data_IF_635360579343
#
_entry.id   IF_635360579343
#
_cell.length_a   1.000
_cell.length_b   1.000
_cell.length_c   1.000
_cell.angle_alpha   90.00
_cell.angle_beta   90.00
_cell.angle_gamma   90.00
#
_symmetry.space_group_name_H-M   'P 1'
#
loop_
_entity.id
_entity.type
_entity.pdbx_description
1 polymer ?
#
# COMPACT_ATOMS: atom_id res chain seq x y z
N UNK A 1 21.45 -8.37 -8.59
CA UNK A 1 22.05 -6.40 -8.66
C UNK A 1 21.17 -6.40 -9.48
N UNK A 2 21.26 -4.48 -10.08
CA UNK A 2 20.79 -3.77 -10.63
C UNK A 2 21.68 -2.77 -11.09
N UNK A 3 22.33 -2.61 -12.14
CA UNK A 3 23.58 -2.05 -12.82
C UNK A 3 24.64 -2.50 -11.82
N UNK A 4 24.76 -3.61 -11.43
CA UNK A 4 26.13 -3.97 -10.99
C UNK A 4 26.20 -3.85 -9.65
N UNK A 5 24.89 -3.39 -8.74
CA UNK A 5 24.62 -3.25 -7.23
C UNK A 5 23.88 -3.60 -6.85
N UNK A 6 24.00 -4.16 -5.25
CA UNK A 6 22.79 -4.81 -4.74
C UNK A 6 21.59 -4.54 -5.11
N UNK A 7 20.31 -4.72 -5.47
CA UNK A 7 18.65 -4.52 -5.78
C UNK A 7 18.13 -4.49 -4.52
N UNK A 8 17.31 -3.64 -4.27
CA UNK A 8 16.18 -3.86 -2.64
C UNK A 8 15.06 -4.84 -3.56
N UNK A 9 15.36 -5.99 -2.61
CA UNK A 9 14.34 -6.86 -3.03
C UNK A 9 12.98 -7.07 -2.06
N UNK A 10 12.43 -6.15 -2.46
CA UNK A 10 10.92 -5.77 -1.44
C UNK A 10 10.09 -6.66 -1.61
N UNK A 11 9.49 -7.77 -0.91
CA UNK A 11 8.49 -8.38 -1.20
C UNK A 11 7.17 -8.30 -0.27
N UNK A 12 5.60 -8.83 -0.59
CA UNK A 12 4.70 -8.62 0.11
C UNK A 12 3.77 -9.97 0.31
N UNK A 13 3.46 -10.48 1.15
CA UNK A 13 2.25 -11.72 0.85
C UNK A 13 1.55 -11.68 -0.10
N UNK A 14 0.42 -10.89 -0.80
CA UNK A 14 -0.23 -11.11 -1.82
C UNK A 14 -0.27 -9.63 -2.06
N UNK A 15 0.01 -9.36 -3.38
CA UNK A 15 0.22 -8.27 -4.03
C UNK A 15 -1.16 -7.58 -4.76
N UNK A 16 -2.30 -7.95 -4.99
CA UNK A 16 -4.01 -8.13 -5.36
C UNK A 16 -3.90 -8.42 -6.71
N UNK A 17 -3.06 -8.76 -7.83
CA UNK A 17 -2.55 -9.23 -8.79
C UNK A 17 -2.35 -8.23 -9.81
N UNK A 18 -1.40 -7.04 -8.93
CA UNK A 18 -0.32 -6.10 -9.81
C UNK A 18 0.30 -5.49 -8.34
N UNK A 19 2.01 -5.46 -8.79
CA UNK A 19 2.30 -4.70 -7.84
C UNK A 19 2.64 -3.87 -8.16
N UNK A 20 3.24 -2.75 -7.07
CA UNK A 20 2.79 -1.17 -6.62
C UNK A 20 4.84 -0.91 -7.79
N UNK A 21 4.79 0.68 -8.10
CA UNK A 21 5.88 1.31 -8.06
C UNK A 21 6.52 1.63 -7.45
N UNK A 22 7.74 1.40 -6.81
CA UNK A 22 8.50 2.14 -5.76
C UNK A 22 8.72 3.78 -6.46
N UNK A 23 9.12 3.92 -7.64
CA UNK A 23 9.33 5.43 -8.58
C UNK A 23 10.48 5.45 -9.15
N UNK A 24 11.59 5.95 -9.40
CA UNK A 24 12.44 6.28 -10.56
C UNK A 24 13.48 5.92 -9.50
N UNK A 25 13.83 6.37 -8.39
CA UNK A 25 14.73 5.76 -7.61
C UNK A 25 15.15 4.02 -7.82
N UNK A 26 14.00 3.35 -8.08
CA UNK A 26 14.87 2.02 -8.01
C UNK A 26 13.34 1.41 -8.99
N UNK A 27 13.95 1.57 -10.48
CA UNK A 27 13.20 1.20 -12.09
C UNK A 27 13.06 0.02 -11.74
N UNK A 28 13.65 -1.06 -10.98
CA UNK A 28 13.28 -2.15 -11.36
C UNK A 28 11.90 -2.91 -10.29
N UNK A 29 11.82 -1.97 -9.42
CA UNK A 29 10.31 -2.09 -8.38
C UNK A 29 9.17 -1.78 -9.13
N UNK A 30 9.11 -2.39 -10.39
CA UNK A 30 7.78 -1.50 -11.00
C UNK A 30 6.83 -2.31 -11.15
N UNK A 31 5.75 -1.81 -11.17
CA UNK A 31 4.27 -2.43 -11.37
C UNK A 31 4.42 -3.70 -12.13
N UNK A 32 4.05 -4.47 -11.64
CA UNK A 32 4.16 -6.08 -12.86
C UNK A 32 2.88 -6.29 -11.96
N UNK A 33 1.90 -6.61 -13.63
CA UNK A 33 1.02 -7.58 -13.34
C UNK A 33 0.67 -9.07 -13.54
N UNK A 34 0.59 -10.03 -12.64
CA UNK A 34 -0.08 -11.18 -12.53
C UNK A 34 -0.90 -12.02 -13.18
N UNK A 35 -0.93 -12.95 -13.62
CA UNK A 35 -1.88 -13.57 -14.44
C UNK A 35 -3.05 -13.33 -13.92
N UNK A 36 -4.35 -13.89 -14.25
CA UNK A 36 -5.89 -13.68 -14.00
C UNK A 36 -6.27 -14.88 -13.23
N UNK A 37 -5.37 -16.11 -13.64
CA UNK A 37 -5.55 -16.98 -13.31
C UNK A 37 -5.18 -17.30 -11.57
N UNK A 38 -4.05 -16.28 -11.21
CA UNK A 38 -3.62 -16.80 -10.15
C UNK A 38 -4.96 -16.18 -8.96
N UNK A 39 -5.30 -16.48 -8.30
CA UNK A 39 -6.56 -16.09 -7.12
C UNK A 39 -5.54 -15.40 -6.51
N UNK A 40 -6.26 -14.58 -5.73
CA UNK A 40 -5.85 -13.55 -4.71
C UNK A 40 -6.85 -12.91 -3.39
N UNK A 41 -5.93 -13.15 -2.34
CA UNK A 41 -7.10 -12.96 -0.98
C UNK A 41 -8.21 -11.87 -1.42
N UNK A 42 -9.26 -11.80 -0.87
CA UNK A 42 -10.31 -10.67 -0.20
C UNK A 42 -10.41 -10.65 0.94
N UNK A 43 -11.11 -9.20 0.92
CA UNK A 43 -11.06 -8.54 2.64
C UNK A 43 -12.13 -7.48 2.38
N UNK A 44 -13.34 -7.06 3.60
CA UNK A 44 -14.22 -6.63 3.88
C UNK A 44 -14.10 -5.98 5.03
N UNK A 45 -13.89 -5.08 5.40
CA UNK A 45 -13.76 -3.88 6.62
C UNK A 45 -14.77 -3.07 6.70
N UNK A 46 -16.24 -2.92 7.97
CA UNK A 46 -17.10 -2.12 7.86
C UNK A 46 -16.84 -1.85 9.14
N UNK A 47 -16.88 -0.43 9.32
CA UNK A 47 -17.16 0.74 10.31
C UNK A 47 -19.06 1.69 10.01
N UNK A 48 -19.42 1.70 11.28
CA UNK A 48 -19.69 2.38 11.25
C UNK A 48 -18.87 3.96 11.00
N UNK A 49 -19.80 5.20 10.82
CA UNK A 49 -19.25 6.59 11.01
C UNK A 49 -18.34 7.44 12.19
N UNK A 50 -19.64 6.58 13.45
CA UNK A 50 -18.85 6.96 14.58
C UNK A 50 -17.52 6.14 15.14
N UNK A 51 -17.55 4.79 14.64
CA UNK A 51 -16.62 4.30 15.01
C UNK A 51 -15.32 4.66 14.13
N UNK A 52 -15.23 4.75 13.20
CA UNK A 52 -14.36 5.30 12.37
C UNK A 52 -13.48 6.62 13.24
N UNK A 53 -14.84 7.77 12.75
CA UNK A 53 -14.05 8.82 13.87
C UNK A 53 -13.72 8.42 15.00
N UNK A 54 -14.27 8.09 15.92
CA UNK A 54 -13.62 7.71 17.81
C UNK A 54 -11.94 7.28 17.00
N UNK A 55 -11.66 6.42 16.03
CA UNK A 55 -10.43 5.64 16.33
C UNK A 55 -9.24 6.72 15.08
N UNK A 56 -9.80 7.58 14.40
CA UNK A 56 -8.94 8.40 13.95
C UNK A 56 -8.94 9.43 15.17
N UNK A 57 -10.08 9.79 15.90
CA UNK A 57 -9.19 10.86 17.03
C UNK A 57 -8.60 10.50 18.13
N UNK A 58 -8.77 9.20 18.53
CA UNK A 58 -7.71 8.22 19.16
C UNK A 58 -6.21 8.28 18.78
N UNK A 59 -6.14 8.53 17.35
CA UNK A 59 -4.94 8.90 16.41
C UNK A 59 -4.10 9.61 16.23
N UNK A 60 -5.22 10.75 16.68
CA UNK A 60 -4.56 12.59 16.48
C UNK A 60 -5.19 13.23 15.23
N UNK A 61 -6.31 13.15 14.73
CA UNK A 61 -6.96 13.34 13.72
C UNK A 61 -8.47 13.98 14.13
N UNK A 62 -8.17 15.37 14.92
CA UNK A 62 -9.55 15.60 15.69
C UNK A 62 -10.27 16.27 14.51
N UNK A 63 -10.13 16.37 13.20
CA UNK A 63 -11.13 16.43 12.35
C UNK A 63 -11.85 16.19 11.66
N UNK A 64 -11.78 14.72 11.72
CA UNK A 64 -12.85 13.42 12.16
C UNK A 64 -14.23 13.36 12.81
N UNK A 65 -13.80 14.57 13.94
CA UNK A 65 -15.31 14.50 14.71
C UNK A 65 -16.54 14.87 13.98
N UNK A 66 -17.30 14.04 14.22
CA UNK A 66 -18.73 14.44 13.18
C UNK A 66 -18.65 13.76 11.81
N UNK A 67 -17.57 12.94 11.74
CA UNK A 67 -17.79 12.33 10.76
C UNK A 67 -18.81 11.89 9.44
N UNK A 68 -18.95 12.68 8.39
CA UNK A 68 -20.40 12.70 7.52
C UNK A 68 -19.62 11.10 6.57
N UNK A 69 -19.10 11.58 5.68
CA UNK A 69 -18.35 11.01 4.53
C UNK A 69 -17.11 10.21 3.97
N UNK A 70 -16.94 9.30 3.63
CA UNK A 70 -15.57 9.07 3.41
C UNK A 70 -15.66 8.14 1.74
N UNK A 71 -14.07 8.86 1.25
CA UNK A 71 -14.36 8.65 -0.02
C UNK A 71 -12.42 8.32 -0.50
N UNK A 72 -12.05 7.41 -1.31
CA UNK A 72 -11.01 7.93 -1.90
C UNK A 72 -10.48 9.04 -2.95
N UNK A 73 -9.54 10.02 -2.61
CA UNK A 73 -9.34 10.90 -3.58
C UNK A 73 -8.00 11.39 -4.52
N UNK A 74 -7.43 10.14 -4.32
CA UNK A 74 -6.37 9.73 -5.45
C UNK A 74 -6.36 8.26 -5.11
N UNK A 75 -6.18 7.64 -7.35
CA UNK A 75 -5.63 6.35 -6.82
C UNK A 75 -4.09 6.18 -7.68
N UNK A 76 -3.14 4.81 -7.49
CA UNK A 76 -2.40 4.65 -7.69
C UNK A 76 -2.65 4.44 -9.32
N UNK A 77 -1.72 4.00 -10.49
CA UNK A 77 -1.91 3.27 -11.54
C UNK A 77 -2.26 1.76 -11.34
N UNK A 78 -1.49 1.27 -10.31
CA UNK A 78 -1.62 -0.32 -9.89
C UNK A 78 -3.79 -0.39 -9.06
N UNK A 79 -4.31 0.86 -9.16
CA UNK A 79 -5.79 0.84 -8.76
C UNK A 79 -5.36 0.56 -7.40
N UNK A 80 -4.16 0.68 -6.44
CA UNK A 80 -4.26 1.12 -4.89
C UNK A 80 -5.06 2.22 -4.77
N UNK A 81 -5.58 2.94 -3.19
CA UNK A 81 -5.87 3.90 -2.93
C UNK A 81 -4.04 4.70 -2.59
N UNK A 82 -4.26 5.89 -2.93
CA UNK A 82 -3.24 6.84 -2.52
C UNK A 82 -3.56 7.72 -1.53
N UNK A 83 -4.58 8.42 -1.57
CA UNK A 83 -5.36 9.02 -0.06
C UNK A 83 -6.61 8.65 0.18
N UNK A 84 -6.79 9.14 1.37
CA UNK A 84 -8.58 8.66 1.93
C UNK A 84 -8.67 10.43 2.11
N UNK A 85 -9.97 10.91 1.80
CA UNK A 85 -10.51 11.95 2.49
C UNK A 85 -11.80 11.62 3.44
N UNK A 86 -11.87 12.11 4.29
CA UNK A 86 -12.79 11.82 5.68
C UNK A 86 -13.24 13.44 5.57
N UNK A 87 -14.82 13.69 5.75
CA UNK A 87 -15.01 14.79 5.50
C UNK A 87 -16.45 14.60 6.81
N UNK A 88 -16.86 16.07 7.22
CA UNK A 88 -17.66 16.15 8.21
C UNK A 88 -17.81 17.56 8.68
N UNK A 89 -18.49 18.27 9.74
CA UNK A 89 -18.66 19.72 10.14
C UNK A 89 -17.42 19.99 10.73
N UNK A 90 -16.38 19.47 10.61
CA UNK A 90 -15.24 20.07 11.36
C UNK A 90 -14.23 20.26 10.58
N UNK A 91 -14.67 20.02 9.03
CA UNK A 91 -13.96 20.16 7.65
C UNK A 91 -13.27 18.78 6.93
N UNK A 92 -12.48 19.00 6.11
CA UNK A 92 -11.77 17.69 5.71
C UNK A 92 -10.66 17.29 5.93
N UNK A 93 -10.45 16.27 6.45
CA UNK A 93 -9.37 15.40 6.13
C UNK A 93 -8.51 14.68 5.19
N UNK A 94 -7.65 14.36 5.04
CA UNK A 94 -6.79 13.99 3.80
C UNK A 94 -5.74 12.84 4.27
N UNK A 95 -5.90 11.75 4.32
CA UNK A 95 -4.85 11.11 4.56
C UNK A 95 -4.18 10.28 3.86
N UNK A 96 -2.85 9.68 3.80
CA UNK A 96 -2.84 8.50 2.71
C UNK A 96 -2.66 7.58 3.24
N UNK A 97 -2.87 6.62 2.36
CA UNK A 97 -3.72 5.55 2.70
C UNK A 97 -2.98 4.33 3.20
N UNK A 98 -1.45 4.40 2.99
CA UNK A 98 -0.54 3.60 3.72
C UNK A 98 -0.75 3.86 5.27
N UNK A 99 -0.80 5.20 5.61
CA UNK A 99 -0.98 5.85 6.98
C UNK A 99 -1.91 5.47 7.59
N UNK A 100 -3.09 5.23 6.96
CA UNK A 100 -4.46 4.88 7.10
C UNK A 100 -4.51 3.87 7.40
N UNK A 101 -3.80 2.54 6.82
CA UNK A 101 -3.31 0.97 6.92
C UNK A 101 -3.14 0.99 8.32
N UNK A 102 -1.97 1.37 8.85
CA UNK A 102 -1.30 1.60 10.10
C UNK A 102 -2.40 1.99 10.71
N UNK A 103 -3.02 3.34 11.06
CA UNK A 103 -3.91 4.28 11.96
C UNK A 103 -5.12 3.06 12.37
N UNK A 104 -5.55 2.52 11.36
CA UNK A 104 -6.75 1.28 11.54
C UNK A 104 -6.44 0.02 11.97
N UNK A 105 -4.88 -0.39 11.86
CA UNK A 105 -4.56 -1.32 12.00
C UNK A 105 -4.12 -3.01 10.39
N UNK A 106 -3.11 -2.99 10.60
CA UNK A 106 -2.60 -3.53 9.40
C UNK A 106 -3.29 -4.67 8.57
N UNK A 107 -3.47 -5.27 10.10
CA UNK A 107 -4.77 -6.93 10.07
C UNK A 107 -5.98 -6.43 9.57
N UNK A 108 -6.36 -5.35 9.63
CA UNK A 108 -7.59 -4.81 9.33
C UNK A 108 -7.87 -4.52 7.98
N UNK A 109 -7.19 -3.76 7.94
CA UNK A 109 -7.07 -2.61 6.20
C UNK A 109 -5.52 -3.74 5.91
N UNK A 110 -5.99 -4.91 5.54
CA UNK A 110 -4.86 -5.52 5.16
C UNK A 110 -3.90 -4.80 4.05
N UNK A 111 -4.68 -4.39 2.34
CA UNK A 111 -3.72 -3.63 1.39
C UNK A 111 -4.27 -2.02 1.54
N UNK A 112 -3.49 -1.22 0.33
CA UNK A 112 -4.04 -0.16 0.28
C UNK A 112 -4.79 -0.59 -1.32
N UNK A 113 -5.13 -1.53 -1.58
CA UNK A 113 -5.96 -1.97 -3.17
C UNK A 113 -7.51 -2.19 -2.51
N UNK A 114 -8.05 -1.15 -2.28
CA UNK A 114 -9.52 -1.02 -1.96
C UNK A 114 -10.51 -0.29 -2.70
N UNK A 115 -11.98 -0.36 -2.46
CA UNK A 115 -12.43 0.60 -2.48
C UNK A 115 -13.35 1.13 -1.62
N UNK A 116 -13.68 1.90 -1.44
CA UNK A 116 -14.36 2.31 0.08
C UNK A 116 -16.07 3.26 -0.52
N UNK A 117 -17.25 2.33 -0.17
CA UNK A 117 -18.18 2.93 0.56
C UNK A 117 -18.51 3.66 1.38
N UNK A 118 -19.63 4.75 1.33
CA UNK A 118 -20.35 5.17 2.39
C UNK A 118 -21.44 5.39 2.18
N UNK A 119 -22.96 4.48 3.19
CA UNK A 119 -23.83 3.99 3.35
C UNK A 119 -25.03 5.31 3.70
N UNK A 120 -26.10 5.88 3.15
CA UNK A 120 -27.04 6.64 3.92
C UNK A 120 -27.21 6.55 4.97
N UNK A 121 -26.87 5.21 5.59
CA UNK A 121 -27.08 4.26 7.09
C UNK A 121 -25.79 4.95 8.02
N UNK A 122 -25.25 5.46 7.33
CA UNK A 122 -23.87 5.46 8.22
C UNK A 122 -22.79 4.92 8.41
N UNK A 123 -23.09 3.40 7.46
CA UNK A 123 -21.81 2.47 7.47
C UNK A 123 -20.94 2.88 6.28
N UNK A 124 -19.87 2.62 6.87
CA UNK A 124 -18.57 2.57 5.51
C UNK A 124 -18.22 1.61 5.29
N UNK A 125 -17.71 0.62 3.92
CA UNK A 125 -17.43 -0.28 3.79
C UNK A 125 -15.85 -0.50 3.20
N UNK A 126 -15.24 -0.86 3.57
CA UNK A 126 -13.83 -1.05 2.95
C UNK A 126 -13.69 -2.44 2.21
N UNK A 127 -13.76 -2.59 1.19
CA UNK A 127 -13.62 -3.86 -0.04
C UNK A 127 -12.45 -3.81 -0.72
N UNK A 128 -11.52 -4.94 -0.34
CA UNK A 128 -9.89 -4.96 -0.65
C UNK A 128 -9.55 -5.98 -1.22
N UNK A 129 -8.33 -6.26 -1.51
CA UNK A 129 -8.21 -7.53 -2.35
C UNK A 129 -6.30 -7.21 -1.81
N UNK A 130 -5.88 -8.82 -1.74
CA UNK A 130 -4.14 -8.96 -1.26
C UNK A 130 -3.80 -7.93 0.47
N UNK A 131 -2.60 -8.34 0.35
CA UNK A 131 -2.10 -8.20 1.56
C UNK A 131 -0.77 -7.55 1.63
N UNK A 132 -0.44 -6.75 2.39
CA UNK A 132 0.92 -6.22 2.57
C UNK A 132 1.03 -4.77 1.76
N UNK A 133 2.01 -4.22 0.94
CA UNK A 133 2.66 -2.87 0.70
C UNK A 133 2.19 -3.27 -0.92
N UNK A 134 2.69 -3.98 -1.36
CA UNK A 134 2.17 -4.30 -2.76
C UNK A 134 3.45 -4.17 -3.63
N UNK A 135 4.86 -3.63 -3.04
CA UNK A 135 6.31 -3.69 -3.61
C UNK A 135 7.25 -4.82 -3.84
N UNK A 136 7.86 -5.04 -5.41
CA UNK A 136 8.55 -6.03 -5.65
C UNK A 136 7.55 -7.27 -5.39
N UNK A 137 8.21 -8.16 -5.20
CA UNK A 137 7.55 -9.66 -5.29
C UNK A 137 6.48 -9.89 -4.16
N UNK A 138 5.24 -10.58 -5.47
CA UNK A 138 4.42 -10.99 -4.94
C UNK A 138 4.52 -12.61 -4.09
N UNK A 139 4.34 -13.06 -2.68
CA UNK A 139 4.53 -14.50 -2.19
C UNK A 139 3.30 -15.21 -3.14
N UNK A 140 2.41 -14.85 -2.75
CA UNK A 140 1.12 -15.39 -3.18
C UNK A 140 1.20 -16.07 -4.80
N UNK A 141 1.53 -14.88 -5.54
CA UNK A 141 1.97 -15.06 -6.83
C UNK A 141 3.15 -16.29 -7.53
N UNK A 142 4.43 -15.75 -6.42
CA UNK A 142 5.09 -16.41 -6.96
C UNK A 142 5.11 -17.62 -7.04
N UNK A 143 4.04 -18.31 -5.21
CA UNK A 143 3.92 -19.83 -5.37
C UNK A 143 3.40 -20.05 -6.52
N UNK A 144 2.35 -19.33 -7.11
CA UNK A 144 1.49 -20.19 -8.35
C UNK A 144 2.07 -19.82 -9.16
N UNK A 145 2.93 -18.84 -9.72
CA UNK A 145 4.06 -19.42 -10.84
C UNK A 145 4.68 -20.04 -11.32
N UNK A 146 5.67 -20.98 -9.78
CA UNK A 146 6.04 -21.84 -8.96
C UNK A 146 5.32 -23.08 -9.57
N UNK A 147 4.08 -23.35 -9.41
CA UNK A 147 3.32 -24.27 -10.15
C UNK A 147 2.59 -24.25 -11.45
N UNK A 148 2.46 -25.64 -11.82
CA UNK A 148 1.20 -25.66 -12.93
C UNK A 148 -0.17 -25.03 -13.27
N UNK A 149 -0.42 -24.15 -14.02
CA UNK A 149 0.11 -24.56 -15.49
C UNK A 149 1.27 -23.66 -15.83
N UNK A 150 1.89 -22.51 -14.93
CA UNK A 150 3.12 -21.41 -15.42
C UNK A 150 4.29 -22.46 -15.02
N UNK A 151 4.66 -23.14 -14.39
CA UNK A 151 5.82 -23.81 -13.96
C UNK A 151 7.00 -22.56 -13.70
N UNK A 152 7.21 -21.90 -13.81
CA UNK A 152 8.59 -20.86 -13.74
C UNK A 152 9.46 -21.60 -12.87
N UNK A 153 10.65 -20.97 -13.11
CA UNK A 153 11.72 -21.21 -12.34
C UNK A 153 12.06 -19.95 -11.51
N UNK A 154 12.57 -20.09 -10.53
CA UNK A 154 13.22 -19.39 -9.45
C UNK A 154 13.53 -18.04 -9.97
N UNK A 155 14.69 -18.17 -11.10
CA UNK A 155 14.94 -16.98 -11.88
C UNK A 155 14.25 -16.35 -13.11
N UNK A 156 13.56 -17.18 -13.50
CA UNK A 156 11.68 -16.53 -13.99
C UNK A 156 10.83 -15.63 -13.01
N UNK A 157 10.97 -16.04 -12.06
CA UNK A 157 9.92 -15.41 -11.19
C UNK A 157 10.44 -14.40 -10.74
N UNK A 158 12.25 -14.53 -10.37
CA UNK A 158 12.67 -13.18 -10.07
C UNK A 158 12.59 -12.52 -11.05
N UNK A 159 13.04 -12.47 -12.01
CA UNK A 159 13.12 -11.59 -13.78
C UNK A 159 11.74 -10.90 -13.82
N UNK A 160 10.59 -11.40 -13.18
CA UNK A 160 9.33 -11.18 -13.36
C UNK A 160 8.85 -9.63 -12.79
N UNK A 161 9.32 -10.19 -11.20
CA UNK A 161 8.94 -9.07 -9.96
C UNK A 161 10.24 -8.47 -9.98
N UNK A 162 11.29 -8.51 -10.87
CA UNK A 162 12.43 -7.37 -10.51
C UNK A 162 12.91 -7.23 -11.71
N UNK A 163 12.30 -6.36 -12.98
CA UNK A 163 12.61 -6.83 -13.81
C UNK A 163 14.05 -5.92 -14.14
N UNK A 164 14.78 -6.56 -14.83
CA UNK A 164 16.26 -6.02 -15.36
C UNK A 164 17.41 -6.35 -14.36
N UNK A 165 17.15 -6.85 -13.60
CA UNK A 165 17.74 -7.38 -12.12
C UNK A 165 18.53 -8.34 -13.00
N UNK A 166 19.75 -8.88 -12.41
CA UNK A 166 20.32 -10.19 -12.58
C UNK A 166 21.23 -10.69 -11.51
N UNK A 167 21.05 -11.72 -11.58
CA UNK A 167 21.20 -12.92 -10.35
C UNK A 167 22.86 -13.20 -10.34
N UNK A 168 23.60 -12.76 -9.13
CA UNK A 168 24.84 -12.79 -9.09
C UNK A 168 25.62 -13.54 -8.07
N UNK A 169 26.63 -14.44 -8.15
CA UNK A 169 26.76 -15.31 -7.38
C UNK A 169 27.95 -14.41 -6.36
N UNK A 170 27.53 -14.82 -5.19
CA UNK A 170 28.02 -13.83 -4.02
C UNK A 170 29.87 -14.61 -3.65
N UNK A 171 30.30 -13.25 -4.72
CA UNK A 171 31.90 -13.37 -4.22
C UNK A 171 32.08 -12.50 -3.72
N UNK A 172 32.54 -12.20 -2.30
CA UNK A 172 33.21 -11.18 -1.77
C UNK A 172 32.81 -10.11 -1.22
N UNK A 173 32.73 -10.20 0.11
CA UNK A 173 32.54 -8.68 1.12
C UNK A 173 31.17 -7.81 0.69
N UNK A 174 30.22 -7.66 1.59
CA UNK A 174 29.87 -6.68 1.87
C UNK A 174 30.08 -5.94 3.23
N UNK A 175 31.06 -5.33 3.22
CA UNK A 175 30.93 -4.87 4.44
C UNK A 175 29.82 -3.75 4.97
N UNK A 176 28.81 -4.12 6.24
CA UNK A 176 28.00 -2.96 6.30
C UNK A 176 28.03 -1.42 6.62
N UNK A 177 27.84 -0.91 5.40
CA UNK A 177 27.77 0.64 5.89
C UNK A 177 26.60 0.99 6.89
N UNK A 178 27.21 1.09 7.99
CA UNK A 178 26.44 1.63 9.72
C UNK A 178 26.10 3.18 8.55
N UNK A 179 24.91 3.63 9.25
CA UNK A 179 24.09 4.91 9.01
C UNK A 179 23.66 5.40 7.30
N UNK A 180 22.79 5.25 6.99
CA UNK A 180 21.59 6.34 7.19
C UNK A 180 20.24 6.03 7.69
N UNK A 181 19.99 6.12 8.73
CA UNK A 181 18.21 6.50 9.64
C UNK A 181 17.46 6.42 8.93
N UNK A 182 16.49 5.40 8.92
CA UNK A 182 15.24 5.72 8.91
C UNK A 182 14.77 6.98 9.20
N UNK A 183 14.70 7.96 8.34
CA UNK A 183 13.94 9.26 8.41
C UNK A 183 12.43 8.62 9.39
N UNK A 184 12.58 8.50 10.74
CA UNK A 184 11.33 8.80 11.45
C UNK A 184 11.03 10.30 10.98
N UNK A 185 10.26 10.16 9.90
CA UNK A 185 9.11 11.48 9.43
C UNK A 185 8.24 11.54 10.90
N UNK A 186 9.07 12.57 11.79
CA UNK A 186 8.59 13.28 12.76
C UNK A 186 7.69 14.54 11.44
N UNK A 187 6.27 13.68 11.39
CA UNK A 187 5.14 14.68 11.03
C UNK A 187 4.99 15.87 11.69
N UNK A 188 5.88 16.86 11.12
CA UNK A 188 5.62 17.93 11.67
C UNK A 188 4.19 18.64 10.87
N UNK A 189 3.16 18.81 11.68
CA UNK A 189 2.20 19.67 11.44
C UNK A 189 1.83 20.47 10.53
N UNK A 190 1.18 20.01 9.67
CA UNK A 190 0.81 21.33 7.91
C UNK A 190 -0.47 20.79 8.10
N UNK A 191 -1.27 21.37 8.83
CA UNK A 191 -2.87 21.51 8.60
C UNK A 191 -2.87 22.89 7.60
N UNK A 192 -3.01 22.78 6.20
CA UNK A 192 -3.32 23.92 5.64
C UNK A 192 -5.09 24.01 6.30
N UNK A 193 -5.18 25.06 6.85
CA UNK A 193 -6.35 25.76 7.14
C UNK A 193 -6.75 26.74 5.95
N UNK A 194 -7.77 26.80 4.79
CA UNK A 194 -8.39 27.11 4.10
C UNK A 194 -9.17 27.98 4.82
N UNK A 195 -9.04 29.38 5.05
CA UNK A 195 -9.83 30.65 5.02
C UNK A 195 -10.70 30.74 4.46
N UNK A 196 -12.19 31.07 4.46
CA UNK A 196 -12.71 31.62 3.53
C UNK A 196 -12.72 33.15 3.50
N UNK A 197 -12.60 33.41 1.61
CA UNK A 197 -13.06 34.96 1.90
C UNK A 197 -14.34 35.63 1.58
N UNK A 198 -13.91 36.93 2.42
CA UNK A 198 -14.80 38.11 2.87
C UNK A 198 -14.94 38.43 1.14
#
# INVERSE_FOLDING_TARGET
TYNGQLASTMYCTDCGGITECYGPSAPYLASVAEPREIPHSTWSMTYTLAELSAKLIAAGFKQADGLQKVSISKMRSSGRAESVVFAGPKGTLTIDAARLRFVLGPGVIQSTMFAVQTSPDGTVTFNGKGCGHGLGMCQVGARALASPPFNYTFDQILAHYYPGTKLSGASGSAQPSATTGMPQQNAALRVRVAQPSL
#
